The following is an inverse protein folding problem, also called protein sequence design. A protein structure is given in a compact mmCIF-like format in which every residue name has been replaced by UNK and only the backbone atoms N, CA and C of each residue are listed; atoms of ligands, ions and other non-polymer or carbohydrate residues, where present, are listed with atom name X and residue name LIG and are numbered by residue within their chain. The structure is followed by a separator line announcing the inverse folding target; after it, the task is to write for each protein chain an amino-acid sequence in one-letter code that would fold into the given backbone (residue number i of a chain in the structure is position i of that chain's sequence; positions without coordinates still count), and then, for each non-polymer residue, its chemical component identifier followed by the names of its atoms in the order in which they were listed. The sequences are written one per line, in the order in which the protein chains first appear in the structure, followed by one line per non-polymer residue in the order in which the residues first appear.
data_IF_741586412455
#
_entry.id   IF_741586412455
#
_cell.length_a   1.000
_cell.length_b   1.000
_cell.length_c   1.000
_cell.angle_alpha   90.00
_cell.angle_beta   90.00
_cell.angle_gamma   90.00
#
_symmetry.space_group_name_H-M   'P 1'
#
loop_
_entity.id
_entity.type
_entity.pdbx_description
1 polymer ?
#
# COMPACT_ATOMS: atom_id res chain seq x y z
N UNK A 1 -18.98 4.87 18.41
CA UNK A 1 -17.85 5.19 18.04
C UNK A 1 -16.96 5.17 19.41
N UNK A 2 -16.51 3.64 19.06
CA UNK A 2 -15.54 3.57 20.28
C UNK A 2 -14.08 2.89 19.25
N UNK A 3 -13.99 3.49 18.73
CA UNK A 3 -12.56 3.24 17.60
C UNK A 3 -11.09 3.23 18.38
N UNK A 4 -10.90 2.11 19.24
CA UNK A 4 -9.54 1.63 19.41
C UNK A 4 -8.90 1.03 18.32
N UNK A 5 -7.79 1.72 18.50
CA UNK A 5 -6.85 1.61 17.12
C UNK A 5 -6.74 0.91 16.46
N UNK A 6 -7.83 1.06 15.29
CA UNK A 6 -7.37 0.57 13.70
C UNK A 6 -6.26 0.59 13.43
N UNK A 7 -5.74 1.31 13.61
CA UNK A 7 -3.92 1.60 13.06
C UNK A 7 -3.03 1.09 13.53
N UNK A 8 -2.55 0.37 12.50
CA UNK A 8 -1.39 -0.83 13.06
C UNK A 8 -0.68 -0.71 12.55
N UNK A 9 -0.31 0.55 11.01
CA UNK A 9 0.94 1.04 10.74
C UNK A 9 0.27 1.81 9.06
N UNK A 10 1.56 3.00 9.22
CA UNK A 10 1.29 3.47 6.99
C UNK A 10 2.70 3.69 7.48
N UNK A 11 2.88 3.67 6.24
CA UNK A 11 4.13 4.26 5.11
C UNK A 11 4.08 4.56 3.75
N UNK A 12 4.53 5.83 4.01
CA UNK A 12 4.34 7.08 2.89
C UNK A 12 5.93 6.21 1.97
N UNK A 13 5.44 6.22 0.63
CA UNK A 13 6.52 5.78 -0.13
C UNK A 13 7.17 7.04 -1.12
N UNK A 14 8.37 6.75 -1.43
CA UNK A 14 8.95 7.95 -1.87
C UNK A 14 7.99 7.71 -3.86
N UNK A 15 9.27 8.64 -4.44
CA UNK A 15 8.87 8.47 -6.10
C UNK A 15 9.27 6.79 -6.53
N UNK A 16 8.56 6.90 -7.15
CA UNK A 16 9.26 5.21 -8.03
C UNK A 16 10.53 5.18 -8.70
N UNK A 17 10.99 6.39 -9.09
CA UNK A 17 12.40 6.38 -9.55
C UNK A 17 12.88 5.76 -8.77
N UNK A 18 12.87 6.17 -6.88
CA UNK A 18 14.15 5.89 -5.99
C UNK A 18 13.69 4.26 -5.72
N UNK A 19 12.95 3.69 -6.52
CA UNK A 19 12.92 1.75 -6.20
C UNK A 19 13.88 1.35 -7.06
N UNK A 20 14.10 0.49 -5.93
CA UNK A 20 15.01 -0.84 -6.92
C UNK A 20 14.10 -2.17 -6.49
N UNK A 21 14.32 -3.04 -7.59
CA UNK A 21 13.35 -4.36 -7.94
C UNK A 21 14.57 -5.36 -7.75
N UNK A 22 13.96 -6.23 -6.82
CA UNK A 22 14.43 -7.41 -6.63
C UNK A 22 14.20 -8.87 -7.13
N UNK A 23 14.70 -9.24 -8.20
CA UNK A 23 14.12 -10.94 -8.89
C UNK A 23 14.99 -11.81 -8.63
N UNK A 24 14.59 -13.16 -8.45
CA UNK A 24 15.14 -14.40 -8.03
C UNK A 24 15.22 -14.89 -9.54
N UNK A 25 16.12 -15.53 -10.18
CA UNK A 25 15.88 -16.21 -11.08
C UNK A 25 17.06 -17.69 -11.26
N UNK A 26 16.44 -18.95 -11.03
CA UNK A 26 16.86 -19.87 -10.79
C UNK A 26 17.90 -19.64 -9.21
N UNK A 27 19.31 -20.03 -9.29
CA UNK A 27 20.08 -19.57 -8.36
C UNK A 27 21.12 -18.31 -8.41
N UNK A 28 20.49 -17.19 -9.19
CA UNK A 28 20.92 -16.49 -9.05
C UNK A 28 19.85 -14.96 -8.46
N UNK A 29 20.34 -13.83 -8.20
CA UNK A 29 19.69 -12.29 -7.82
C UNK A 29 19.85 -11.87 -8.78
N UNK A 30 19.04 -10.83 -9.38
CA UNK A 30 18.68 -9.91 -10.13
C UNK A 30 18.13 -8.93 -9.42
N UNK A 31 19.10 -7.46 -9.43
CA UNK A 31 18.86 -6.03 -9.18
C UNK A 31 18.55 -5.28 -10.51
N UNK A 32 17.54 -4.93 -11.09
CA UNK A 32 16.87 -3.54 -11.51
C UNK A 32 16.72 -2.06 -10.65
N UNK A 33 17.03 -0.99 -11.06
CA UNK A 33 16.80 0.38 -10.69
C UNK A 33 15.33 0.79 -11.60
N UNK A 34 14.30 1.66 -10.34
CA UNK A 34 13.33 2.01 -10.91
C UNK A 34 12.16 0.91 -10.31
N UNK A 35 10.61 1.62 -11.33
CA UNK A 35 9.70 0.74 -10.50
C UNK A 35 9.45 -0.57 -11.16
N UNK A 36 9.06 -1.38 -10.64
CA UNK A 36 8.64 -2.80 -11.06
C UNK A 36 7.54 -3.23 -11.86
N UNK A 37 6.82 -2.08 -12.05
CA UNK A 37 5.79 -2.29 -13.49
C UNK A 37 5.90 -0.56 -13.97
N UNK A 38 6.30 -0.34 -15.32
CA UNK A 38 6.40 1.35 -15.87
C UNK A 38 4.36 1.23 -15.72
N UNK A 39 4.40 2.40 -14.90
CA UNK A 39 2.66 2.30 -15.26
C UNK A 39 2.00 4.34 -14.74
N UNK A 40 1.22 4.88 -15.47
CA UNK A 40 0.60 6.01 -14.84
C UNK A 40 0.17 5.84 -13.51
N UNK A 41 0.13 5.13 -12.83
CA UNK A 41 -0.19 5.20 -11.51
C UNK A 41 0.39 4.81 -10.89
N UNK A 42 1.29 4.55 -9.44
CA UNK A 42 2.14 4.26 -8.62
C UNK A 42 1.53 3.88 -7.10
N UNK A 43 2.16 3.02 -6.48
CA UNK A 43 1.46 3.30 -4.95
C UNK A 43 2.62 4.40 -4.57
N UNK A 44 1.68 4.89 -3.93
CA UNK A 44 2.55 6.69 -2.87
C UNK A 44 2.35 6.34 -1.54
N UNK A 45 2.28 4.89 -0.95
CA UNK A 45 2.06 4.52 0.15
C UNK A 45 0.72 3.61 0.35
N UNK A 46 0.74 2.74 1.95
CA UNK A 46 -0.26 1.68 2.14
C UNK A 46 -0.35 1.91 3.85
N UNK A 47 -1.49 1.44 4.04
CA UNK A 47 -2.08 1.68 5.99
C UNK A 47 -2.74 0.08 5.88
N UNK A 48 -1.73 -0.39 7.05
CA UNK A 48 -2.39 -1.76 7.57
C UNK A 48 -3.23 -1.13 9.06
N UNK A 49 -4.31 -1.96 8.91
CA UNK A 49 -5.00 -1.89 10.51
C UNK A 49 -5.97 -3.06 10.20
N UNK A 50 -6.17 -3.01 11.67
CA UNK A 50 -7.31 -3.46 12.05
C UNK A 50 -8.77 -3.85 11.78
N UNK A 51 -9.46 -4.69 11.19
CA UNK A 51 -11.00 -4.07 11.28
C UNK A 51 -11.43 -5.31 11.31
N UNK A 52 -12.69 -5.25 11.87
CA UNK A 52 -13.74 -6.65 11.73
C UNK A 52 -13.81 -7.26 10.40
N UNK A 53 -14.02 -6.45 9.55
CA UNK A 53 -14.78 -6.59 8.04
C UNK A 53 -14.21 -5.94 7.11
N UNK A 54 -14.37 -5.67 5.94
CA UNK A 54 -14.18 -5.52 4.63
C UNK A 54 -15.08 -4.02 4.63
N UNK A 55 -16.36 -3.83 4.94
CA UNK A 55 -16.99 -2.67 5.16
C UNK A 55 -16.02 -1.93 5.93
N UNK A 56 -16.11 -1.95 7.31
CA UNK A 56 -15.33 -1.01 8.01
C UNK A 56 -13.43 -0.81 7.86
N UNK A 57 -12.87 -1.45 7.06
CA UNK A 57 -11.76 -1.30 5.87
C UNK A 57 -12.14 -0.16 5.18
N UNK A 58 -13.20 -0.44 4.66
CA UNK A 58 -13.81 0.50 3.19
C UNK A 58 -14.08 1.93 3.60
N UNK A 59 -14.67 1.91 4.73
CA UNK A 59 -15.00 2.80 6.09
C UNK A 59 -13.87 3.85 5.97
N UNK A 60 -12.97 3.17 6.26
CA UNK A 60 -11.65 3.78 6.91
C UNK A 60 -10.79 3.83 5.47
N UNK A 61 -10.65 3.69 4.43
CA UNK A 61 -9.93 3.82 3.17
C UNK A 61 -10.46 5.16 3.06
N UNK A 62 -11.84 5.37 2.17
CA UNK A 62 -12.93 6.39 2.33
C UNK A 62 -12.35 7.74 3.67
N UNK A 63 -12.36 7.83 4.40
CA UNK A 63 -11.57 8.88 4.96
C UNK A 63 -10.64 9.44 4.74
N UNK A 64 -9.32 8.36 4.28
CA UNK A 64 -8.13 8.51 3.93
C UNK A 64 -8.25 9.01 3.00
N UNK A 65 -9.40 8.42 1.58
CA UNK A 65 -9.15 9.36 0.36
C UNK A 65 -9.63 10.26 0.64
N UNK A 66 -10.56 10.73 1.56
CA UNK A 66 -10.78 12.15 1.59
C UNK A 66 -9.98 13.32 2.18
N UNK A 67 -8.91 12.86 2.70
CA UNK A 67 -7.90 13.25 3.15
C UNK A 67 -6.76 13.15 1.99
N UNK A 68 -6.16 12.67 1.49
CA UNK A 68 -5.19 12.42 0.75
C UNK A 68 -6.08 11.48 -0.49
N UNK A 69 -6.05 12.70 -1.85
CA UNK A 69 -7.04 12.56 -3.12
C UNK A 69 -6.14 11.27 -4.26
N UNK A 70 -5.31 10.63 -3.41
CA UNK A 70 -4.90 9.10 -4.68
C UNK A 70 -6.07 7.76 -3.94
N UNK A 71 -6.59 8.04 -4.98
CA UNK A 71 -7.47 6.16 -5.13
C UNK A 71 -6.67 5.05 -4.01
N UNK A 72 -7.80 4.68 -2.89
CA UNK A 72 -7.12 2.93 -2.40
C UNK A 72 -7.73 1.90 -2.55
N UNK A 73 -7.04 0.63 -2.89
CA UNK A 73 -6.87 -0.37 -3.05
C UNK A 73 -6.66 -1.21 -1.69
N UNK A 74 -8.19 -1.66 -1.50
CA UNK A 74 -8.44 -2.57 0.12
C UNK A 74 -8.21 -3.82 -0.35
N UNK A 75 -7.51 -4.59 0.74
CA UNK A 75 -7.27 -5.81 0.40
C UNK A 75 -7.42 -6.60 2.10
N UNK A 76 -8.29 -7.91 2.19
CA UNK A 76 -8.00 -8.41 3.65
C UNK A 76 -6.82 -9.30 3.41
N UNK A 77 -5.90 -9.70 4.54
CA UNK A 77 -5.19 -10.53 4.63
C UNK A 77 -5.74 -11.82 4.81
N UNK A 78 -5.97 -12.98 4.81
CA UNK A 78 -6.40 -14.16 4.73
C UNK A 78 -7.01 -14.78 6.03
#
# INVERSE_FOLDING_TARGET
MTSASAWVFSGRLHDPDTATVVRVSGSEVLTTDGPFVESKEHLGGFYVIEAEDLDATLGWAARVTAAQPCPALCRRER
#
